data_IF_375792529853
#
_entry.id   IF_375792529853
#
_cell.length_a   1.000
_cell.length_b   1.000
_cell.length_c   1.000
_cell.angle_alpha   90.00
_cell.angle_beta   90.00
_cell.angle_gamma   90.00
#
_symmetry.space_group_name_H-M   'P 1'
#
loop_
_entity.id
_entity.type
_entity.pdbx_description
1 polymer ?
#
# COMPACT_ATOMS: atom_id res chain seq x y z
N UNK A 1 50.26 18.89 24.42
CA UNK A 1 49.32 19.31 22.82
C UNK A 1 49.05 18.23 22.29
N UNK A 2 50.18 16.96 22.24
CA UNK A 2 49.77 15.56 21.13
C UNK A 2 48.65 14.73 22.04
N UNK A 3 48.30 14.74 23.29
CA UNK A 3 47.31 13.84 24.01
C UNK A 3 45.99 14.81 23.75
N UNK A 4 46.06 15.89 23.95
CA UNK A 4 44.75 16.54 22.87
C UNK A 4 44.41 16.30 22.16
N UNK A 5 44.85 16.12 20.89
CA UNK A 5 45.09 16.04 19.15
C UNK A 5 44.91 14.60 18.90
N UNK A 6 45.34 13.50 19.57
CA UNK A 6 45.23 12.01 19.37
C UNK A 6 43.36 11.81 20.04
N UNK A 7 42.88 12.18 21.09
CA UNK A 7 41.55 12.36 21.83
C UNK A 7 40.80 12.80 20.71
N UNK A 8 40.82 14.40 20.08
CA UNK A 8 40.10 14.70 19.15
C UNK A 8 40.23 13.93 17.68
N UNK A 9 40.85 12.73 17.42
CA UNK A 9 41.11 12.17 16.33
C UNK A 9 40.51 11.27 16.59
N UNK A 10 40.46 10.91 17.90
CA UNK A 10 39.94 9.41 18.08
C UNK A 10 37.91 9.67 18.39
N UNK A 11 37.59 10.98 18.55
CA UNK A 11 36.50 11.40 18.68
C UNK A 11 35.64 11.42 17.26
N UNK A 12 36.68 12.13 16.16
CA UNK A 12 36.14 11.66 14.58
C UNK A 12 36.01 11.07 14.48
N UNK A 13 36.72 10.15 15.09
CA UNK A 13 37.05 8.47 13.98
C UNK A 13 35.43 8.21 14.12
N UNK A 14 35.54 8.07 15.91
CA UNK A 14 34.36 7.24 16.44
C UNK A 14 32.91 8.49 15.71
N UNK A 15 32.94 9.25 16.12
CA UNK A 15 31.81 10.18 14.98
C UNK A 15 31.77 9.59 13.31
N UNK A 16 32.48 9.06 12.93
CA UNK A 16 32.19 9.16 11.15
C UNK A 16 32.03 7.45 11.47
N UNK A 17 32.41 6.16 12.21
CA UNK A 17 31.82 5.28 12.30
C UNK A 17 30.27 5.11 12.83
N UNK A 18 29.98 6.20 13.48
CA UNK A 18 28.53 6.02 13.98
C UNK A 18 28.14 6.65 12.84
N UNK A 19 28.42 8.01 12.44
CA UNK A 19 27.38 8.21 11.00
C UNK A 19 27.25 7.23 9.90
N UNK A 20 28.86 6.03 9.41
CA UNK A 20 28.55 4.77 8.42
C UNK A 20 27.51 4.25 9.19
N UNK A 21 27.58 3.59 10.06
CA UNK A 21 26.41 2.53 10.76
C UNK A 21 25.20 3.08 10.43
N UNK A 22 24.91 4.47 11.31
CA UNK A 22 23.42 4.59 11.13
C UNK A 22 23.13 5.03 9.45
N UNK A 23 23.80 5.45 9.06
CA UNK A 23 23.64 5.53 7.26
C UNK A 23 24.06 4.26 6.66
N UNK A 24 24.45 2.78 7.04
CA UNK A 24 23.87 1.56 6.79
C UNK A 24 22.90 1.05 7.05
N UNK A 25 22.50 1.09 8.56
CA UNK A 25 20.87 0.79 8.85
C UNK A 25 20.08 1.26 8.51
N UNK A 26 19.73 2.88 8.10
CA UNK A 26 19.15 3.63 7.29
C UNK A 26 18.78 2.76 5.83
N UNK A 27 19.93 2.39 4.91
CA UNK A 27 19.84 2.22 3.85
C UNK A 27 19.40 0.39 4.02
N UNK A 28 19.64 -0.35 4.86
CA UNK A 28 18.73 -1.81 5.44
C UNK A 28 17.35 -1.57 5.69
N UNK A 29 16.83 -0.44 6.00
CA UNK A 29 15.34 -0.32 6.51
C UNK A 29 14.62 -0.44 4.99
N UNK A 30 13.34 -1.21 5.17
CA UNK A 30 12.56 -1.55 3.97
C UNK A 30 11.40 -0.59 4.28
N UNK A 31 10.84 0.16 3.16
CA UNK A 31 9.69 1.16 4.05
C UNK A 31 8.55 0.04 2.66
N UNK A 32 7.44 -0.19 3.64
CA UNK A 32 6.39 -0.74 2.88
C UNK A 32 5.16 0.06 2.86
N UNK A 33 4.66 0.24 1.70
CA UNK A 33 3.52 1.72 1.47
C UNK A 33 2.62 0.71 0.53
N UNK A 34 1.33 1.52 0.56
CA UNK A 34 0.25 1.24 -0.03
C UNK A 34 -0.41 2.62 -0.42
N UNK A 35 -0.94 2.37 -2.06
CA UNK A 35 -1.88 3.50 -1.99
C UNK A 35 -2.94 3.43 -3.32
N UNK A 36 -4.01 3.70 -3.03
CA UNK A 36 -5.06 3.62 -4.36
C UNK A 36 -5.00 4.65 -5.61
N UNK A 37 -5.24 4.46 -6.57
CA UNK A 37 -4.29 5.36 -7.61
C UNK A 37 -5.68 5.89 -8.17
N UNK A 38 -6.88 5.71 -8.11
CA UNK A 38 -8.26 6.64 -8.33
C UNK A 38 -8.06 6.24 -9.97
N UNK A 39 -8.74 4.71 -10.55
CA UNK A 39 -8.72 4.64 -12.01
C UNK A 39 -7.71 5.17 -12.92
N UNK A 40 -6.60 4.60 -12.50
CA UNK A 40 -5.25 4.80 -13.27
C UNK A 40 -5.23 3.83 -14.56
N UNK A 41 -5.95 4.17 -15.50
CA UNK A 41 -6.11 3.28 -16.94
C UNK A 41 -5.54 4.06 -17.87
N UNK A 42 -4.97 3.23 -18.55
CA UNK A 42 -4.47 3.75 -20.11
C UNK A 42 -5.37 4.78 -20.91
N UNK A 43 -4.78 5.45 -21.54
CA UNK A 43 -5.93 6.44 -22.87
C UNK A 43 -6.26 5.70 -24.04
N UNK A 44 -5.69 4.02 -24.09
CA UNK A 44 -6.15 3.60 -25.23
C UNK A 44 -6.60 2.81 -25.14
N UNK A 45 -7.66 2.52 -26.71
CA UNK A 45 -8.99 1.70 -26.50
C UNK A 45 -8.45 0.04 -26.24
N UNK A 46 -9.57 -0.74 -25.59
CA UNK A 46 -9.03 -2.39 -25.88
C UNK A 46 -10.13 -2.39 -26.55
N UNK A 47 -10.27 -3.02 -27.63
CA UNK A 47 -11.22 -3.48 -27.99
C UNK A 47 -11.62 -5.02 -27.28
N UNK A 48 -11.24 -5.69 -26.56
CA UNK A 48 -11.55 -6.66 -25.85
C UNK A 48 -12.24 -6.73 -24.72
N UNK A 49 -12.12 -5.57 -24.22
CA UNK A 49 -13.31 -4.60 -23.15
C UNK A 49 -14.59 -4.00 -23.57
N UNK A 50 -15.07 -4.46 -22.42
CA UNK A 50 -16.66 -3.78 -22.78
C UNK A 50 -17.27 -2.42 -21.89
N UNK A 51 -15.67 -2.14 -20.72
CA UNK A 51 -15.58 -0.92 -20.18
C UNK A 51 -15.05 -0.32 -20.74
N UNK A 52 -15.00 1.18 -21.45
CA UNK A 52 -14.63 2.18 -21.80
C UNK A 52 -15.06 3.38 -21.78
N UNK A 53 -15.32 3.50 -20.35
CA UNK A 53 -15.31 5.08 -19.78
C UNK A 53 -14.43 5.84 -19.73
N UNK A 54 -12.99 5.25 -19.20
CA UNK A 54 -11.06 5.91 -19.38
C UNK A 54 -10.70 6.18 -20.63
N UNK A 55 -11.47 6.61 -21.56
CA UNK A 55 -10.91 6.54 -22.82
C UNK A 55 -11.37 8.18 -23.57
N UNK A 56 -10.19 8.59 -24.61
CA UNK A 56 -10.62 9.99 -24.98
C UNK A 56 -12.75 9.95 -25.57
N UNK A 57 -12.74 9.12 -25.80
CA UNK A 57 -14.20 9.40 -26.11
C UNK A 57 -15.52 8.42 -25.11
N UNK A 58 -14.78 7.92 -24.43
CA UNK A 58 -15.62 7.49 -22.89
C UNK A 58 -16.23 8.48 -21.92
N UNK A 59 -17.30 8.39 -21.73
CA UNK A 59 -17.56 9.36 -20.51
C UNK A 59 -16.53 10.56 -19.33
N UNK A 60 -15.68 10.07 -19.07
CA UNK A 60 -14.83 10.45 -18.33
C UNK A 60 -13.62 11.44 -19.66
N UNK A 61 -13.95 11.18 -20.66
CA UNK A 61 -12.62 12.25 -21.57
C UNK A 61 -10.95 11.86 -21.33
N UNK A 62 -10.90 10.60 -21.18
CA UNK A 62 -9.20 10.19 -20.73
C UNK A 62 -8.83 10.20 -21.68
N UNK A 63 -7.87 11.69 -22.00
CA UNK A 63 -7.01 12.04 -23.00
C UNK A 63 -5.26 11.44 -22.42
N UNK A 64 -4.80 11.31 -23.84
CA UNK A 64 -3.40 11.00 -23.45
C UNK A 64 -2.81 11.95 -22.40
N UNK A 65 -3.09 13.09 -22.37
CA UNK A 65 -2.04 14.12 -22.00
C UNK A 65 -3.26 14.07 -20.44
N UNK A 66 -4.28 13.86 -20.33
CA UNK A 66 -4.69 13.54 -18.78
C UNK A 66 -4.50 12.38 -18.30
N UNK A 67 -3.57 11.66 -18.84
CA UNK A 67 -3.01 10.45 -18.21
C UNK A 67 -1.44 10.61 -17.75
N UNK A 68 -1.16 11.37 -18.85
CA UNK A 68 0.31 11.63 -18.62
C UNK A 68 0.46 13.40 -17.53
N UNK A 69 -0.36 13.64 -17.81
CA UNK A 69 -0.88 14.65 -16.28
C UNK A 69 -0.70 13.83 -14.50
N UNK A 70 -1.64 12.78 -14.96
CA UNK A 70 -1.68 11.98 -13.56
C UNK A 70 -0.55 11.16 -13.56
N UNK A 71 0.31 10.64 -14.44
CA UNK A 71 1.33 10.06 -13.98
C UNK A 71 2.24 10.63 -13.13
N UNK A 72 2.18 11.97 -14.06
CA UNK A 72 3.52 12.72 -13.50
C UNK A 72 2.98 13.20 -11.66
N UNK A 73 1.67 13.45 -12.22
CA UNK A 73 1.61 13.45 -10.19
C UNK A 73 1.89 12.53 -9.29
N UNK A 74 1.36 11.12 -9.86
CA UNK A 74 1.79 10.19 -9.57
C UNK A 74 3.28 9.51 -8.88
N UNK A 75 4.16 9.71 -9.81
CA UNK A 75 5.63 9.72 -9.75
C UNK A 75 6.22 10.78 -8.23
N UNK A 76 5.88 12.17 -8.84
CA UNK A 76 5.98 13.16 -7.92
C UNK A 76 5.51 12.73 -6.37
N UNK A 77 4.58 12.44 -6.27
CA UNK A 77 3.80 11.90 -4.58
C UNK A 77 4.95 10.61 -4.23
N UNK A 78 5.21 9.57 -5.42
CA UNK A 78 6.28 8.80 -4.88
C UNK A 78 7.34 9.16 -4.37
N UNK A 79 7.94 9.44 -5.32
CA UNK A 79 9.29 10.47 -4.78
C UNK A 79 9.33 11.37 -3.37
N UNK A 80 7.95 12.05 -3.10
CA UNK A 80 7.90 12.61 -1.95
C UNK A 80 7.66 11.67 -0.57
N UNK A 81 6.75 10.30 -1.00
CA UNK A 81 6.86 9.51 0.05
C UNK A 81 7.79 8.40 0.53
N UNK A 82 9.01 8.53 -1.05
CA UNK A 82 10.32 8.02 -0.64
C UNK A 82 11.89 8.62 -0.20
N UNK A 83 11.15 9.72 0.41
CA UNK A 83 12.46 10.53 1.22
C UNK A 83 13.95 10.49 0.83
N UNK A 84 13.76 10.14 -0.90
CA UNK A 84 14.89 10.37 -1.17
C UNK A 84 15.43 8.51 -1.08
N UNK A 85 14.91 7.60 -0.46
CA UNK A 85 14.78 6.05 -0.25
C UNK A 85 14.47 5.13 -1.67
N UNK A 86 14.71 3.97 -1.96
CA UNK A 86 13.42 3.61 -2.84
C UNK A 86 12.82 2.92 -1.93
N UNK A 87 11.69 2.89 -2.18
CA UNK A 87 9.94 2.18 -1.32
C UNK A 87 10.92 0.76 -1.60
N UNK A 88 10.61 -0.08 -0.75
CA UNK A 88 10.75 -1.17 -0.50
C UNK A 88 9.60 -2.36 -1.02
N UNK A 89 8.74 -2.30 -0.52
CA UNK A 89 7.27 -2.66 -1.83
C UNK A 89 6.18 -1.36 -1.67
N UNK A 90 6.16 -1.46 -2.51
CA UNK A 90 4.66 -0.07 -3.03
C UNK A 90 3.39 -1.40 -3.53
N UNK A 91 2.18 -1.29 -2.61
CA UNK A 91 0.98 -2.15 -3.07
C UNK A 91 0.30 -1.12 -4.18
N UNK A 92 -0.52 -1.27 -4.37
CA UNK A 92 -1.04 -0.42 -5.40
C UNK A 92 -2.54 -1.07 -5.94
N UNK A 93 -3.71 -0.31 -5.79
CA UNK A 93 -4.84 -0.60 -6.62
C UNK A 93 -5.38 0.31 -7.05
N UNK A 94 -6.37 0.00 -8.12
CA UNK A 94 -7.05 0.83 -8.94
C UNK A 94 -6.21 1.29 -10.42
N UNK A 95 -5.03 0.22 -11.05
CA UNK A 95 -4.53 0.15 -11.57
C UNK A 95 -4.86 -0.88 -13.17
N UNK A 96 -4.83 -0.62 -14.23
CA UNK A 96 -5.41 -1.52 -15.42
C UNK A 96 -4.63 -2.42 -15.81
N UNK A 97 -3.51 -2.32 -16.01
CA UNK A 97 -2.47 -2.90 -16.73
C UNK A 97 -1.10 -2.89 -16.09
N UNK A 98 0.13 -3.47 -16.91
CA UNK A 98 1.68 -3.62 -16.40
C UNK A 98 1.74 -2.50 -17.51
N UNK A 99 1.31 -2.50 -18.45
CA UNK A 99 1.70 -0.98 -19.55
C UNK A 99 1.52 -0.06 -18.56
N UNK A 100 0.29 0.40 -17.95
CA UNK A 100 0.93 2.00 -17.23
C UNK A 100 1.63 1.76 -15.86
N UNK A 101 1.64 0.44 -15.71
CA UNK A 101 2.83 0.44 -14.16
C UNK A 101 4.12 0.74 -14.73
N UNK A 102 4.56 0.20 -16.03
CA UNK A 102 5.69 -0.01 -16.68
C UNK A 102 6.13 1.48 -16.62
N UNK A 103 4.96 2.52 -17.52
CA UNK A 103 4.93 4.14 -17.90
C UNK A 103 5.14 4.88 -16.87
N UNK A 104 5.03 4.26 -15.20
CA UNK A 104 4.87 5.27 -13.97
C UNK A 104 6.48 4.87 -13.83
N UNK A 105 6.85 3.85 -13.56
CA UNK A 105 8.13 3.17 -12.98
C UNK A 105 9.32 3.53 -13.84
N UNK A 106 8.85 3.23 -14.85
CA UNK A 106 10.14 2.94 -15.77
C UNK A 106 10.55 4.04 -16.79
N UNK A 107 9.81 4.97 -17.00
CA UNK A 107 9.59 5.86 -17.88
C UNK A 107 9.52 6.97 -17.36
N UNK A 108 9.36 7.29 -15.34
CA UNK A 108 9.76 8.32 -14.98
C UNK A 108 10.95 8.29 -14.20
N UNK A 109 11.58 9.38 -13.67
CA UNK A 109 12.65 9.47 -12.28
C UNK A 109 13.09 8.51 -11.43
N UNK A 110 11.56 7.47 -11.24
CA UNK A 110 11.25 6.69 -10.18
C UNK A 110 12.24 5.72 -10.78
N UNK A 111 12.74 5.18 -12.14
CA UNK A 111 13.52 4.53 -12.86
C UNK A 111 15.24 4.10 -12.31
N UNK A 112 15.40 5.48 -11.11
CA UNK A 112 16.63 5.61 -10.35
C UNK A 112 16.70 4.39 -9.86
N UNK A 113 15.33 3.99 -8.96
CA UNK A 113 15.07 2.89 -7.79
C UNK A 113 15.21 1.47 -8.22
N UNK A 114 15.32 1.32 -9.13
CA UNK A 114 15.35 -0.19 -9.87
C UNK A 114 14.12 -1.27 -9.60
N UNK A 115 12.74 -0.19 -9.63
CA UNK A 115 11.52 -0.90 -9.39
C UNK A 115 11.48 -2.41 -10.57
N UNK A 116 10.93 -3.37 -9.93
CA UNK A 116 10.20 -4.44 -10.70
C UNK A 116 8.70 -4.31 -10.49
N UNK A 117 8.17 -4.56 -11.12
CA UNK A 117 6.08 -5.00 -11.27
C UNK A 117 6.21 -6.66 -11.29
N UNK A 118 4.97 -6.38 -10.15
CA UNK A 118 4.15 -7.75 -10.31
C UNK A 118 2.85 -7.28 -10.48
N UNK A 119 2.19 -8.09 -11.12
CA UNK A 119 0.84 -7.52 -11.71
C UNK A 119 0.51 -8.87 -12.37
N UNK A 120 -1.02 -9.05 -12.20
CA UNK A 120 -1.92 -10.28 -13.12
C UNK A 120 -3.14 -9.92 -13.42
N UNK A 121 -3.87 -10.18 -14.65
CA UNK A 121 -5.09 -9.76 -15.24
C UNK A 121 -5.99 -10.49 -14.16
N UNK A 122 -7.17 -9.71 -13.79
CA UNK A 122 -7.85 -9.88 -12.69
C UNK A 122 -9.63 -10.17 -13.42
N UNK A 123 -10.63 -10.37 -13.08
CA UNK A 123 -11.87 -10.60 -13.70
C UNK A 123 -12.49 -9.52 -13.38
N UNK A 124 -12.43 -8.13 -12.55
CA UNK A 124 -12.59 -6.97 -12.16
C UNK A 124 -13.50 -6.70 -13.75
N UNK A 125 -15.24 -6.17 -13.77
CA UNK A 125 -15.95 -5.58 -15.13
C UNK A 125 -15.10 -4.08 -15.34
N UNK A 126 -14.66 -3.43 -14.70
CA UNK A 126 -13.77 -2.35 -15.25
C UNK A 126 -12.81 -2.61 -15.77
N UNK A 127 -11.83 -3.91 -15.25
CA UNK A 127 -10.40 -3.72 -15.58
C UNK A 127 -10.00 -3.08 -14.64
N UNK A 128 -9.85 -3.01 -13.45
CA UNK A 128 -8.96 -2.54 -12.52
C UNK A 128 -8.59 -3.73 -11.64
N UNK A 129 -7.34 -3.37 -11.19
CA UNK A 129 -6.34 -4.90 -10.66
C UNK A 129 -5.35 -4.04 -9.41
N UNK A 130 -5.32 -4.90 -8.46
CA UNK A 130 -4.12 -4.63 -7.95
C UNK A 130 -2.46 -4.93 -8.50
N UNK A 131 -1.73 -4.41 -7.84
CA UNK A 131 -0.43 -4.73 -8.11
C UNK A 131 0.80 -4.53 -7.11
N UNK A 132 2.08 -4.96 -7.17
CA UNK A 132 3.15 -4.51 -6.51
C UNK A 132 4.40 -3.76 -6.97
N UNK A 133 4.89 -2.77 -6.79
CA UNK A 133 6.10 -2.26 -7.25
C UNK A 133 7.08 -2.25 -6.19
N UNK A 134 7.99 -2.83 -7.00
CA UNK A 134 9.35 -3.65 -5.61
C UNK A 134 10.50 -2.85 -5.97
N UNK A 135 11.84 -2.82 -5.00
CA UNK A 135 12.89 -1.90 -5.04
C UNK A 135 14.12 -3.37 -5.14
N UNK A 136 14.55 -3.76 -5.90
CA UNK A 136 15.16 -5.03 -6.16
C UNK A 136 16.71 -4.79 -5.47
N UNK A 137 16.76 -3.44 -4.98
CA UNK A 137 17.64 -2.44 -4.17
C UNK A 137 17.55 -3.15 -2.25
N UNK A 138 16.31 -3.35 -1.99
CA UNK A 138 15.80 -4.04 -1.34
C UNK A 138 15.47 -4.97 -0.66
N UNK A 139 14.82 -5.97 -1.81
CA UNK A 139 14.03 -6.91 -1.54
C UNK A 139 14.19 -7.63 -2.93
N UNK A 140 14.18 -9.42 -2.83
CA UNK A 140 14.10 -10.21 -4.02
C UNK A 140 12.97 -11.22 -3.92
N UNK A 141 12.21 -11.12 -5.34
CA UNK A 141 11.57 -11.63 -5.20
C UNK A 141 11.52 -13.51 -5.46
N UNK A 142 11.02 -13.81 -4.82
CA UNK A 142 11.01 -15.47 -4.65
C UNK A 142 9.49 -16.12 -5.22
N UNK A 143 8.41 -15.84 -5.00
CA UNK A 143 7.20 -16.20 -5.86
C UNK A 143 5.81 -14.84 -5.51
N UNK A 144 5.45 -14.95 -6.55
CA UNK A 144 3.94 -14.62 -6.57
C UNK A 144 2.91 -15.51 -7.00
N UNK A 145 1.22 -15.09 -6.84
CA UNK A 145 0.51 -15.19 -7.34
C UNK A 145 -0.89 -14.26 -7.05
N UNK A 146 -2.03 -14.34 -8.09
CA UNK A 146 -3.05 -14.13 -7.75
C UNK A 146 -3.82 -14.76 -6.55
N UNK A 147 -4.44 -14.58 -5.65
CA UNK A 147 -5.67 -15.18 -4.85
C UNK A 147 -7.22 -14.98 -5.47
N UNK A 148 -7.77 -15.85 -6.27
CA UNK A 148 -9.05 -15.23 -6.92
C UNK A 148 -10.18 -15.60 -5.87
N UNK A 149 -11.06 -14.36 -5.61
CA UNK A 149 -12.09 -14.08 -5.03
C UNK A 149 -13.21 -14.45 -5.47
N UNK A 150 -13.79 -15.80 -5.25
CA UNK A 150 -15.19 -16.46 -5.63
C UNK A 150 -15.89 -16.30 -4.89
N UNK A 151 -17.40 -15.95 -5.09
CA UNK A 151 -18.71 -16.04 -4.46
C UNK A 151 -19.26 -17.52 -4.61
N UNK A 152 -19.45 -18.13 -3.72
CA UNK A 152 -20.06 -19.80 -4.08
C UNK A 152 -21.35 -19.84 -4.12
N UNK A 153 -22.11 -18.27 -4.00
CA UNK A 153 -23.75 -18.52 -3.78
C UNK A 153 -23.58 -17.14 -5.28
N UNK A 154 -22.51 -17.13 -6.10
CA UNK A 154 -22.85 -15.70 -7.42
C UNK A 154 -21.39 -16.40 -7.97
N UNK A 155 -21.72 -17.28 -9.42
CA UNK A 155 -20.86 -17.76 -9.95
C UNK A 155 -20.31 -16.61 -11.14
N UNK A 156 -21.43 -15.35 -11.11
CA UNK A 156 -21.34 -14.17 -11.96
C UNK A 156 -20.54 -13.10 -11.33
N UNK A 157 -20.15 -12.95 -9.80
CA UNK A 157 -19.27 -12.78 -8.91
C UNK A 157 -18.46 -12.27 -9.81
N UNK A 158 -17.67 -10.84 -9.86
CA UNK A 158 -16.27 -11.15 -10.39
C UNK A 158 -15.62 -9.34 -9.55
N UNK A 159 -14.74 -9.69 -9.06
CA UNK A 159 -13.84 -8.57 -8.10
C UNK A 159 -12.41 -8.45 -8.59
N UNK A 160 -11.64 -7.81 -8.17
CA UNK A 160 -10.12 -8.24 -8.12
C UNK A 160 -9.42 -9.14 -7.32
N UNK A 161 -8.52 -9.55 -7.65
CA UNK A 161 -7.69 -10.54 -7.03
C UNK A 161 -7.04 -10.20 -5.36
N UNK A 162 -6.80 -10.62 -4.92
CA UNK A 162 -5.74 -10.76 -3.64
C UNK A 162 -3.97 -11.20 -4.30
N UNK A 163 -3.42 -9.69 -4.34
CA UNK A 163 -2.06 -10.17 -5.02
C UNK A 163 -1.25 -10.33 -3.46
N UNK A 164 -0.57 -11.85 -3.79
CA UNK A 164 0.44 -12.30 -3.11
C UNK A 164 1.60 -12.46 -3.80
N UNK A 165 2.93 -11.86 -2.67
CA UNK A 165 4.23 -11.78 -3.06
C UNK A 165 5.15 -12.74 -1.80
N UNK A 166 5.75 -13.50 -2.20
CA UNK A 166 7.10 -13.93 -0.97
C UNK A 166 8.69 -13.28 -1.27
N UNK A 167 9.24 -12.36 -0.57
CA UNK A 167 10.40 -11.44 -0.88
C UNK A 167 11.29 -12.19 0.43
N UNK A 168 12.41 -12.08 -0.19
CA UNK A 168 13.86 -11.99 0.41
C UNK A 168 13.74 -10.82 0.71
N UNK A 169 14.73 -10.15 2.12
CA UNK A 169 15.37 -9.12 2.31
C UNK A 169 16.51 -9.62 2.18
N UNK A 170 17.65 -8.15 2.75
CA UNK A 170 18.70 -8.56 2.20
C UNK A 170 19.62 -9.60 2.69
N UNK A 171 19.04 -9.36 4.50
CA UNK A 171 19.71 -10.32 5.34
C UNK A 171 19.18 -11.95 5.57
N UNK A 172 18.32 -11.87 4.59
CA UNK A 172 17.51 -13.83 4.19
C UNK A 172 16.56 -13.80 4.95
N UNK A 173 16.03 -12.75 5.44
CA UNK A 173 14.60 -12.77 6.27
C UNK A 173 13.32 -12.66 5.13
N UNK A 174 12.22 -13.72 5.30
CA UNK A 174 11.37 -14.15 4.20
C UNK A 174 10.63 -13.02 4.98
N UNK A 175 10.10 -11.96 3.73
CA UNK A 175 8.67 -11.16 4.33
C UNK A 175 7.12 -11.64 3.00
N UNK A 176 6.61 -11.98 3.57
CA UNK A 176 5.12 -12.10 2.85
C UNK A 176 4.62 -10.85 2.83
N UNK A 177 3.89 -10.36 1.57
CA UNK A 177 2.98 -9.27 0.88
C UNK A 177 2.24 -9.33 0.51
N UNK A 178 0.77 -8.46 0.92
CA UNK A 178 -0.53 -9.23 0.21
C UNK A 178 -0.96 -7.86 0.26
N UNK A 179 -1.84 -7.71 -1.30
CA UNK A 179 -2.54 -6.17 -1.89
C UNK A 179 -3.55 -6.54 -2.01
N UNK A 180 -4.60 -5.59 -1.54
CA UNK A 180 -6.21 -6.19 -1.09
C UNK A 180 -6.41 -5.17 -1.93
N UNK A 181 -7.42 -4.80 -2.43
CA UNK A 181 -8.87 -3.73 -2.99
C UNK A 181 -10.18 -4.74 -3.21
N UNK A 182 -10.84 -4.45 -1.34
CA UNK A 182 -12.17 -5.33 -1.51
C UNK A 182 -13.43 -4.68 -2.15
N UNK A 183 -14.35 -5.20 -1.82
CA UNK A 183 -15.46 -5.09 -2.40
C UNK A 183 -15.94 -3.51 -1.73
N UNK A 184 -16.05 -2.69 -2.70
CA UNK A 184 -16.47 -1.52 -2.17
C UNK A 184 -17.99 -1.12 -1.40
N UNK A 185 -18.45 0.15 -0.88
CA UNK A 185 -19.83 0.07 -0.22
C UNK A 185 -20.50 0.24 -1.21
N UNK A 186 -20.36 0.52 -2.28
CA UNK A 186 -21.40 1.02 -3.42
C UNK A 186 -22.22 0.39 -4.01
N UNK A 187 -23.63 0.68 -4.00
CA UNK A 187 -24.90 0.45 -3.77
C UNK A 187 -25.59 -0.46 -2.54
N UNK A 188 -24.40 0.06 -1.06
CA UNK A 188 -25.25 0.14 -0.06
C UNK A 188 -23.77 -0.72 0.82
N UNK A 189 -23.86 -0.56 2.01
CA UNK A 189 -22.64 -0.54 3.07
C UNK A 189 -23.37 -2.20 3.36
N UNK A 190 -24.82 -1.74 3.86
CA UNK A 190 -25.54 -3.75 4.05
C UNK A 190 -25.57 -4.37 3.03
N UNK A 191 -25.90 -4.21 1.80
CA UNK A 191 -25.75 -4.80 1.00
C UNK A 191 -24.34 -5.44 0.18
N UNK A 192 -23.33 -4.76 0.56
CA UNK A 192 -21.67 -5.21 0.65
C UNK A 192 -21.23 -5.65 1.58
N UNK A 193 -21.44 -5.76 2.87
CA UNK A 193 -20.69 -6.25 3.69
C UNK A 193 -20.68 -7.62 3.89
N UNK A 194 -21.39 -8.58 3.23
CA UNK A 194 -20.79 -10.36 3.12
C UNK A 194 -19.94 -10.34 2.08
N UNK A 195 -19.57 -9.48 1.13
CA UNK A 195 -18.72 -9.64 0.34
C UNK A 195 -16.94 -9.19 0.58
N UNK A 196 -17.16 -8.29 1.87
CA UNK A 196 -15.83 -8.09 2.44
C UNK A 196 -15.33 -8.92 3.58
N UNK A 197 -16.11 -9.59 4.13
CA UNK A 197 -16.66 -10.44 5.11
C UNK A 197 -15.69 -12.00 4.73
N UNK A 198 -16.82 -12.23 3.15
CA UNK A 198 -15.74 -13.37 3.12
C UNK A 198 -14.77 -13.23 2.05
N UNK A 199 -14.36 -12.20 1.87
CA UNK A 199 -12.62 -11.99 1.39
C UNK A 199 -11.77 -11.77 2.49
N UNK A 200 -12.05 -10.95 3.69
CA UNK A 200 -11.74 -11.01 5.08
C UNK A 200 -11.09 -12.55 5.47
N UNK A 201 -12.14 -14.03 4.93
CA UNK A 201 -12.20 -14.76 5.16
C UNK A 201 -11.61 -15.39 4.81
N UNK A 202 -11.11 -15.49 3.53
CA UNK A 202 -10.00 -15.92 2.42
C UNK A 202 -8.75 -15.65 2.94
N UNK A 203 -8.63 -14.17 3.05
CA UNK A 203 -7.20 -13.78 4.03
C UNK A 203 -6.82 -14.51 4.74
N UNK A 204 -7.76 -14.54 5.88
CA UNK A 204 -7.22 -15.44 7.20
C UNK A 204 -6.91 -16.46 6.68
N UNK A 205 -7.65 -17.43 6.20
CA UNK A 205 -7.36 -18.68 5.56
C UNK A 205 -5.76 -19.14 5.06
N UNK A 206 -5.75 -18.15 4.14
CA UNK A 206 -4.41 -17.66 3.48
C UNK A 206 -3.31 -17.61 4.41
N UNK A 207 -3.54 -16.71 6.14
CA UNK A 207 -2.71 -16.65 6.43
C UNK A 207 -2.59 -17.81 7.65
N UNK A 208 -3.60 -18.53 8.08
CA UNK A 208 -3.78 -19.65 8.87
C UNK A 208 -2.56 -20.95 7.90
N UNK A 209 -3.00 -20.95 7.04
CA UNK A 209 -2.14 -21.88 5.91
C UNK A 209 -0.50 -21.61 6.04
N UNK A 210 -0.10 -20.69 5.66
CA UNK A 210 1.17 -19.76 5.78
C UNK A 210 1.66 -20.21 7.16
N UNK A 211 1.12 -20.25 8.24
CA UNK A 211 1.65 -20.19 9.73
C UNK A 211 1.36 -22.08 9.93
N UNK A 212 1.03 -22.59 9.41
CA UNK A 212 0.54 -24.21 9.38
C UNK A 212 1.83 -24.98 8.68
N UNK A 213 2.15 -24.14 7.25
CA UNK A 213 3.55 -24.33 6.65
C UNK A 213 4.45 -24.18 7.37
N UNK A 214 4.94 -23.02 7.77
CA UNK A 214 5.90 -22.80 8.84
C UNK A 214 6.24 -23.10 10.15
N UNK A 215 5.42 -24.08 10.93
CA UNK A 215 5.01 -23.87 11.81
C UNK A 215 5.32 -23.12 13.25
N UNK A 216 5.57 -21.69 12.47
CA UNK A 216 5.68 -20.45 13.14
C UNK A 216 4.89 -19.84 12.18
N UNK A 217 4.69 -18.12 13.20
CA UNK A 217 3.86 -17.09 12.25
C UNK A 217 5.20 -16.38 11.58
N UNK A 218 4.86 -16.51 10.55
CA UNK A 218 5.50 -16.14 9.64
C UNK A 218 5.45 -14.41 9.53
N UNK A 219 6.54 -13.78 9.01
CA UNK A 219 6.33 -12.21 8.76
C UNK A 219 5.39 -11.77 7.75
N UNK A 220 4.24 -11.16 7.88
CA UNK A 220 3.74 -11.01 6.58
C UNK A 220 3.05 -9.44 6.86
N UNK A 221 2.90 -8.81 5.80
CA UNK A 221 2.21 -7.39 5.84
C UNK A 221 1.37 -7.52 4.72
N UNK A 222 0.00 -7.18 5.77
CA UNK A 222 -1.58 -7.18 4.63
C UNK A 222 -1.78 -6.00 4.38
N UNK A 223 -1.60 -5.51 3.73
CA UNK A 223 -1.74 -4.03 2.73
C UNK A 223 -3.20 -4.14 1.74
N UNK A 224 -3.68 -2.85 1.84
CA UNK A 224 -4.53 -2.86 0.75
C UNK A 224 -5.52 -1.38 1.18
N UNK A 225 -6.76 -0.99 0.68
CA UNK A 225 -7.96 -0.61 0.80
C UNK A 225 -9.12 -1.64 0.91
N UNK A 226 -9.67 -1.50 2.00
CA UNK A 226 -10.47 -2.54 2.27
C UNK A 226 -11.84 -2.15 2.35
N UNK A 227 -11.98 -1.19 2.31
CA UNK A 227 -13.28 -0.39 1.64
C UNK A 227 -14.61 -0.53 3.46
N UNK A 228 -13.54 -1.04 4.08
CA UNK A 228 -13.87 -1.34 5.63
C UNK A 228 -12.99 -0.87 6.32
N UNK A 229 -13.60 -0.06 7.79
CA UNK A 229 -12.54 1.31 8.71
C UNK A 229 -12.30 -0.40 9.75
N UNK A 230 -10.73 0.01 10.39
CA UNK A 230 -10.37 -0.90 11.32
C UNK A 230 -11.13 -1.82 12.54
N UNK A 231 -12.48 -1.12 12.95
CA UNK A 231 -13.13 -1.75 13.69
C UNK A 231 -14.45 -2.57 13.08
N UNK A 232 -14.83 -2.53 11.69
CA UNK A 232 -15.89 -3.23 11.22
C UNK A 232 -15.57 -4.72 11.52
N UNK A 233 -16.50 -5.48 11.16
CA UNK A 233 -16.76 -6.71 11.75
C UNK A 233 -15.68 -7.95 10.55
N UNK A 234 -15.77 -7.38 9.22
CA UNK A 234 -14.62 -7.63 8.48
C UNK A 234 -12.89 -7.94 9.00
N UNK A 235 -12.63 -6.39 9.66
CA UNK A 235 -11.24 -6.44 10.10
C UNK A 235 -11.33 -7.20 11.02
N UNK A 236 -11.75 -6.45 12.08
CA UNK A 236 -11.66 -6.66 13.57
C UNK A 236 -12.31 -8.25 14.09
N UNK A 237 -12.96 -9.07 13.39
CA UNK A 237 -13.16 -9.89 14.16
C UNK A 237 -13.41 -11.32 13.08
N UNK A 238 -13.79 -11.08 11.50
CA UNK A 238 -13.61 -12.16 10.39
C UNK A 238 -12.14 -12.34 10.51
N UNK A 239 -11.14 -11.51 9.85
CA UNK A 239 -9.75 -11.15 9.54
C UNK A 239 -8.62 -11.46 10.70
N UNK A 240 -9.61 -11.33 12.16
CA UNK A 240 -9.31 -11.40 13.72
C UNK A 240 -8.08 -10.36 13.84
N UNK A 241 -7.57 -9.13 12.98
CA UNK A 241 -6.74 -8.32 13.31
C UNK A 241 -7.20 -7.05 14.05
N UNK A 242 -6.04 -7.15 15.24
CA UNK A 242 -6.66 -6.59 16.46
C UNK A 242 -5.57 -5.13 16.18
N UNK A 243 -6.40 -3.81 17.04
CA UNK A 243 -5.62 -2.67 17.48
C UNK A 243 -4.61 -3.02 18.24
N UNK A 244 -3.32 -2.48 17.79
CA UNK A 244 -2.49 -2.02 18.97
C UNK A 244 -2.41 -2.45 20.18
N UNK A 245 -3.60 -1.32 21.02
CA UNK A 245 -4.07 -1.45 22.01
C UNK A 245 -4.68 -2.67 22.86
N UNK A 246 -5.68 -3.62 21.96
CA UNK A 246 -5.93 -4.87 22.37
C UNK A 246 -5.17 -5.88 22.03
N UNK A 247 -4.09 -5.62 21.70
CA UNK A 247 -3.24 -6.93 21.12
C UNK A 247 -2.52 -7.80 21.98
N UNK A 248 -2.38 -9.10 21.95
CA UNK A 248 -2.05 -10.01 22.93
C UNK A 248 -1.16 -10.99 22.39
N UNK A 249 -0.15 -11.61 23.43
CA UNK A 249 1.07 -12.11 22.46
C UNK A 249 0.05 -13.78 22.09
N UNK A 250 -1.69 -14.01 22.00
CA UNK A 250 -2.31 -14.76 21.39
C UNK A 250 -2.46 -14.53 20.41
N UNK A 251 -2.31 -13.29 19.74
CA UNK A 251 -3.05 -12.13 18.54
C UNK A 251 -1.83 -12.83 17.63
N UNK A 252 -2.28 -13.11 16.14
CA UNK A 252 -1.56 -13.47 15.02
C UNK A 252 -1.69 -11.85 14.69
N UNK A 253 -2.44 -11.28 14.28
CA UNK A 253 -2.40 -9.63 13.62
C UNK A 253 -2.56 -8.48 13.88
N UNK A 254 -1.76 -8.18 13.53
CA UNK A 254 -1.79 -6.40 14.34
C UNK A 254 -2.21 -5.34 13.52
N UNK A 255 -3.13 -4.17 13.68
CA UNK A 255 -3.74 -3.31 12.59
C UNK A 255 -3.04 -2.41 12.76
N UNK A 256 -2.30 -1.71 12.36
CA UNK A 256 -1.31 -0.66 12.81
C UNK A 256 -2.30 0.74 12.69
N UNK A 257 -3.67 0.95 11.63
CA UNK A 257 -3.86 1.65 11.18
C UNK A 257 -5.06 1.82 12.17
N UNK A 258 -5.39 1.34 13.31
CA UNK A 258 -6.65 1.10 14.16
C UNK A 258 -6.77 2.23 14.22
N UNK A 259 -5.64 2.85 14.95
CA UNK A 259 -5.72 4.19 16.12
C UNK A 259 -5.43 5.45 15.37
N UNK A 260 -6.08 6.26 15.29
CA UNK A 260 -5.70 7.42 14.11
C UNK A 260 -5.00 8.42 14.91
N UNK A 261 -4.67 8.47 16.07
CA UNK A 261 -4.14 9.60 16.87
C UNK A 261 -2.48 9.64 16.60
N UNK A 262 -2.12 8.10 15.96
CA UNK A 262 -0.63 7.77 15.85
C UNK A 262 -0.39 8.15 14.45
N UNK A 263 -1.45 7.94 13.37
CA UNK A 263 -0.86 8.00 11.98
C UNK A 263 -0.86 9.23 11.48
N UNK A 264 -0.90 10.27 12.07
CA UNK A 264 -0.36 12.00 11.89
C UNK A 264 -1.32 12.30 11.15
N UNK A 265 -2.40 11.88 10.44
CA UNK A 265 -3.45 12.62 10.00
C UNK A 265 -5.18 11.51 10.35
N UNK A 266 -6.23 12.52 10.30
CA UNK A 266 -7.42 11.75 10.60
C UNK A 266 -8.05 10.87 9.26
N UNK A 267 -7.82 10.60 8.34
CA UNK A 267 -7.97 9.07 7.77
C UNK A 267 -7.28 9.27 5.97
N UNK A 268 -7.69 8.53 5.07
CA UNK A 268 -7.05 8.14 4.16
C UNK A 268 -8.21 8.59 3.15
N UNK A 269 -9.22 8.70 3.05
CA UNK A 269 -9.94 9.08 2.34
C UNK A 269 -11.17 10.32 3.02
N UNK A 270 -11.75 10.98 2.37
CA UNK A 270 -12.65 11.79 2.91
C UNK A 270 -14.19 11.91 2.00
N UNK A 271 -15.55 11.48 2.87
CA UNK A 271 -16.58 11.04 2.68
C UNK A 271 -17.26 12.09 3.17
N UNK A 272 -17.73 13.10 2.39
CA UNK A 272 -18.34 14.42 2.43
C UNK A 272 -17.59 15.43 3.73
N UNK A 273 -18.37 15.11 4.87
CA UNK A 273 -17.07 16.26 6.08
C UNK A 273 -16.34 14.90 6.71
N UNK A 274 -16.68 13.31 6.53
CA UNK A 274 -16.00 12.88 7.70
C UNK A 274 -14.52 12.25 6.70
N UNK A 275 -13.85 12.08 7.54
CA UNK A 275 -12.47 11.07 7.12
C UNK A 275 -12.54 10.05 7.55
N UNK A 276 -12.28 8.81 6.56
CA UNK A 276 -11.93 7.41 7.06
C UNK A 276 -10.99 6.97 6.47
N UNK A 277 -10.52 5.49 7.33
CA UNK A 277 -9.28 4.86 7.06
C UNK A 277 -9.71 3.69 6.52
N UNK A 278 -10.11 3.65 4.84
CA UNK A 278 -10.01 2.65 4.68
C UNK A 278 -8.52 1.81 4.18
N UNK A 279 -7.57 2.47 3.76
CA UNK A 279 -6.49 1.74 3.37
C UNK A 279 -5.98 1.51 4.83
N UNK A 280 -5.37 0.55 4.85
CA UNK A 280 -4.72 -0.35 6.19
C UNK A 280 -3.48 -0.92 5.77
N UNK A 281 -2.35 -1.22 6.82
CA UNK A 281 -1.73 -1.85 7.15
C UNK A 281 -1.90 -2.77 8.38
N UNK A 282 -1.87 -3.78 7.97
CA UNK A 282 -2.00 -5.27 9.15
C UNK A 282 -0.72 -6.09 9.10
N UNK A 283 0.32 -6.60 10.22
CA UNK A 283 0.77 -6.83 10.45
C UNK A 283 1.13 -8.39 10.94
N UNK A 284 2.05 -9.47 10.92
CA UNK A 284 2.19 -10.17 11.57
C UNK A 284 2.69 -10.12 12.86
N UNK A 285 2.24 -10.89 14.21
CA UNK A 285 3.00 -10.90 15.25
C UNK A 285 4.28 -10.69 15.39
N UNK A 286 4.40 -11.58 14.85
CA UNK A 286 6.44 -11.87 14.83
C UNK A 286 7.06 -10.37 13.96
N UNK A 287 6.23 -9.62 12.61
CA UNK A 287 7.11 -8.75 12.53
C UNK A 287 6.72 -7.18 13.80
N UNK A 288 5.86 -7.43 14.58
CA UNK A 288 5.46 -6.63 15.36
C UNK A 288 6.65 -6.60 16.82
N UNK A 289 6.81 -7.70 17.17
CA UNK A 289 7.32 -8.49 18.94
C UNK A 289 8.86 -9.10 18.65
N UNK A 290 9.24 -9.38 17.29
CA UNK A 290 10.41 -9.91 17.20
C UNK A 290 11.65 -9.36 17.24
N UNK A 291 12.14 -8.60 17.51
CA UNK A 291 13.20 -7.55 17.45
C UNK A 291 14.60 -7.85 16.97
N UNK A 292 14.71 -9.51 17.22
CA UNK A 292 16.01 -10.39 16.59
C UNK A 292 16.27 -10.63 15.28
N UNK A 293 15.22 -10.11 14.16
CA UNK A 293 15.31 -10.23 12.96
C UNK A 293 15.00 -9.20 12.24
N UNK A 294 14.26 -9.28 10.73
CA UNK A 294 13.24 -7.98 10.07
C UNK A 294 11.78 -7.96 11.28
N UNK A 295 12.01 -6.27 11.81
CA UNK A 295 10.93 -5.86 12.63
C UNK A 295 10.10 -4.71 12.10
N UNK A 296 9.10 -4.55 12.81
CA UNK A 296 8.20 -3.42 12.76
C UNK A 296 9.02 -2.10 13.16
N UNK A 297 9.24 -1.15 12.63
CA UNK A 297 9.97 -0.16 13.79
C UNK A 297 8.29 0.62 14.13
N UNK A 298 9.10 0.35 15.77
CA UNK A 298 7.33 1.04 16.35
C UNK A 298 7.22 2.59 15.82
N UNK A 299 6.34 3.30 15.54
CA UNK A 299 5.73 4.27 15.33
C UNK A 299 5.78 4.73 14.22
N UNK A 300 5.98 4.46 13.20
CA UNK A 300 6.52 4.49 11.71
C UNK A 300 5.02 4.26 10.71
N UNK A 301 4.02 3.88 11.76
CA UNK A 301 2.95 3.96 10.78
C UNK A 301 2.65 5.31 10.70
N UNK A 302 1.82 5.77 9.16
CA UNK A 302 1.74 7.12 9.03
C UNK A 302 0.71 6.94 7.46
N UNK A 303 0.21 7.79 7.77
CA UNK A 303 -1.03 8.53 6.65
C UNK A 303 -0.23 9.55 5.84
N UNK A 304 0.44 9.64 5.07
CA UNK A 304 1.10 10.25 3.89
C UNK A 304 0.16 11.98 3.60
N UNK A 305 0.39 12.70 3.88
CA UNK A 305 -0.78 13.42 3.89
C UNK A 305 0.11 15.07 3.38
N UNK A 306 0.80 14.89 2.94
CA UNK A 306 1.61 16.68 2.31
C UNK A 306 0.57 17.49 1.20
N UNK A 307 0.80 18.58 1.63
CA UNK A 307 -0.17 19.68 0.90
C UNK A 307 -0.40 19.79 -0.52
N UNK A 308 0.39 19.61 -1.34
CA UNK A 308 -0.14 19.14 -2.75
C UNK A 308 -0.67 18.50 -2.88
N UNK A 309 -1.03 16.86 -2.00
CA UNK A 309 -2.32 16.02 -2.24
C UNK A 309 -3.71 16.96 -2.03
N UNK A 310 -3.80 17.47 -1.38
CA UNK A 310 -5.27 18.52 -0.99
C UNK A 310 -5.98 20.05 -2.22
N UNK A 311 -6.72 20.12 -1.33
CA UNK A 311 -7.52 21.63 -2.16
C UNK A 311 -8.60 21.78 -1.24
N UNK A 312 -9.12 23.18 -1.33
CA UNK A 312 -9.68 23.45 -0.03
C UNK A 312 -11.18 22.75 -0.62
N UNK A 313 -12.55 22.64 0.24
CA UNK A 313 -13.32 21.98 0.69
C UNK A 313 -14.59 22.93 0.87
N UNK A 314 -14.85 24.12 -0.16
CA UNK A 314 -15.61 24.56 -0.26
C UNK A 314 -16.86 24.53 -0.02
N UNK A 315 -16.86 23.07 -0.17
CA UNK A 315 -18.66 22.70 0.63
C UNK A 315 -19.12 22.21 1.59
N UNK A 316 -17.53 21.32 2.26
CA UNK A 316 -17.85 20.87 3.61
C UNK A 316 -17.18 21.73 4.36
N UNK A 317 -16.29 22.72 3.88
CA UNK A 317 -14.91 23.32 4.77
C UNK A 317 -13.76 22.59 5.24
N UNK A 318 -12.55 23.24 5.54
CA UNK A 318 -11.46 22.56 5.50
C UNK A 318 -10.89 21.76 4.31
N UNK A 319 -9.39 20.94 4.21
CA UNK A 319 -9.08 20.44 2.86
C UNK A 319 -9.97 19.19 2.47
N UNK A 320 -9.87 18.58 1.35
CA UNK A 320 -10.10 17.36 0.68
C UNK A 320 -9.03 17.03 -0.14
N UNK A 321 -9.28 15.92 -0.61
CA UNK A 321 -8.33 15.39 -1.61
C UNK A 321 -8.33 16.10 -3.26
N UNK A 322 -7.14 16.26 -3.51
CA UNK A 322 -6.90 16.74 -4.84
C UNK A 322 -7.14 15.68 -5.81
N UNK A 323 -8.11 15.29 -6.06
CA UNK A 323 -8.23 13.99 -6.72
C UNK A 323 -8.50 13.73 -8.26
N UNK A 324 -8.18 13.01 -9.11
CA UNK A 324 -8.31 13.04 -10.53
C UNK A 324 -9.72 13.31 -10.89
N UNK A 325 -10.47 12.93 -10.66
CA UNK A 325 -12.24 13.25 -10.86
C UNK A 325 -13.04 13.73 -9.76
N UNK A 326 -14.06 14.82 -9.97
CA UNK A 326 -15.33 14.65 -8.78
C UNK A 326 -16.26 14.23 -9.66
N UNK A 327 -16.71 13.13 -10.01
CA UNK A 327 -18.03 13.23 -10.91
C UNK A 327 -17.55 12.91 -12.20
N UNK A 328 -18.07 13.28 -13.25
CA UNK A 328 -17.50 13.65 -14.69
C UNK A 328 -16.92 14.85 -14.71
N UNK A 329 -16.19 15.61 -13.50
CA UNK A 329 -15.68 16.55 -13.78
C UNK A 329 -13.82 16.44 -13.18
N UNK A 330 -13.16 16.58 -14.63
CA UNK A 330 -11.79 16.50 -14.33
C UNK A 330 -11.35 17.24 -13.57
N UNK A 331 -10.57 16.98 -12.44
CA UNK A 331 -9.71 18.33 -11.90
C UNK A 331 -8.47 17.98 -11.66
N UNK A 332 -7.49 17.46 -12.64
CA UNK A 332 -6.53 17.04 -12.76
C UNK A 332 -5.02 16.75 -11.48
N UNK A 333 -5.53 16.17 -10.56
CA UNK A 333 -4.80 16.02 -9.40
C UNK A 333 -4.47 14.65 -9.07
N UNK A 334 -4.01 14.05 -8.01
CA UNK A 334 -3.49 12.74 -7.16
C UNK A 334 -4.64 11.76 -7.49
N UNK A 335 -5.14 11.30 -6.38
CA UNK A 335 -6.26 10.55 -6.31
C UNK A 335 -7.17 11.09 -4.91
N UNK A 336 -7.88 10.04 -4.93
CA UNK A 336 -9.12 10.43 -3.50
C UNK A 336 -8.70 9.45 -2.77
N UNK A 337 -7.54 9.08 -2.20
CA UNK A 337 -6.94 8.34 -1.33
C UNK A 337 -5.52 8.86 -1.44
N UNK A 338 -5.30 8.92 0.38
CA UNK A 338 -3.76 9.44 0.50
C UNK A 338 -2.91 7.95 0.67
N UNK A 339 -1.87 8.47 0.25
CA UNK A 339 -0.80 7.10 0.80
C UNK A 339 -0.59 6.90 1.78
N UNK A 340 -0.52 5.57 2.56
CA UNK A 340 0.24 5.07 3.52
C UNK A 340 1.35 4.26 3.85
N UNK A 341 1.89 4.27 5.33
CA UNK A 341 3.27 3.35 5.00
C UNK A 341 3.53 2.87 6.38
N UNK A 342 4.54 2.13 6.10
CA UNK A 342 5.62 1.89 7.45
C UNK A 342 6.73 1.44 7.33
N UNK A 343 7.51 1.56 8.44
CA UNK A 343 9.16 1.16 7.80
C UNK A 343 9.16 -0.32 8.57
N UNK A 344 9.70 -0.85 7.82
CA UNK A 344 10.74 -2.13 8.79
C UNK A 344 12.33 -2.30 8.84
N UNK A 345 13.16 -2.25 10.03
CA UNK A 345 14.11 -2.42 9.99
C UNK A 345 14.97 -3.97 10.40
N UNK A 346 15.88 -3.81 10.05
CA UNK A 346 16.78 -5.35 10.22
C UNK A 346 17.08 -5.67 11.27
N UNK A 347 17.68 -6.55 11.80
CA UNK A 347 18.16 -6.76 13.51
C UNK A 347 19.18 -5.57 13.81
#
# INVERSE_FOLDING_TARGET
MKVKLLLLLLFIVFQLFKKTEIQSQENASIRVAFWNFENFFDPFIDTTRTYNEFTEEGGQHWTVSRFYKKRNNMYKAILALSEGNPIGVLGICEIENTFVASLLFHETPLKKHNYRIIHYEGDDRRGIDVAMAYSIDKVQLIYSEPIKIRDPDNKYFRTRDILYAKFYDRIGDTLHCFVNHWSSRYGGEKETIHLREMTARLMKNKVDSLIRINKSIPKIVIMGDFNDTPYDNSILNVLSAKPPEDFSDNDTLVNLFANEKYLGFEGTLKHQYRWQIFDQIIISSSLYNDYESLHYKKESATIFHDDFLFVEDETYGGKKLFRTYVGPKYQGGYSDHLPIYIDLKPK
#
